data_IF_423443323280
#
_entry.id   IF_423443323280
#
_cell.length_a   1.000
_cell.length_b   1.000
_cell.length_c   1.000
_cell.angle_alpha   90.00
_cell.angle_beta   90.00
_cell.angle_gamma   90.00
#
_symmetry.space_group_name_H-M   'P 1'
#
loop_
_entity.id
_entity.type
_entity.pdbx_description
1 polymer ?
#
# COMPACT_ATOMS: atom_id res chain seq x y z
N UNK A 1 -12.02 -47.60 18.18
CA UNK A 1 -11.21 -46.83 17.94
C UNK A 1 -10.95 -45.85 15.95
N UNK A 2 -11.86 -45.04 15.94
CA UNK A 2 -11.94 -44.00 14.61
C UNK A 2 -10.81 -43.90 14.57
N UNK A 3 -9.81 -43.86 13.40
CA UNK A 3 -8.51 -43.57 12.63
C UNK A 3 -9.09 -42.56 11.81
N UNK A 4 -8.97 -41.00 12.13
CA UNK A 4 -9.90 -39.75 11.65
C UNK A 4 -8.40 -39.58 10.38
N UNK A 5 -8.50 -39.90 9.05
CA UNK A 5 -7.79 -39.56 8.41
C UNK A 5 -7.51 -37.89 8.06
N UNK A 6 -6.86 -36.80 8.67
CA UNK A 6 -6.68 -35.36 8.33
C UNK A 6 -6.23 -35.38 6.84
N UNK A 7 -7.15 -35.85 6.04
CA UNK A 7 -7.16 -34.88 4.65
C UNK A 7 -6.16 -33.20 4.63
N UNK A 8 -4.58 -33.43 4.33
CA UNK A 8 -4.20 -31.69 4.00
C UNK A 8 -4.24 -31.33 2.71
N UNK A 9 -5.91 -30.83 2.99
CA UNK A 9 -5.97 -29.98 1.72
C UNK A 9 -5.01 -29.11 1.75
N UNK A 10 -3.95 -29.48 0.56
CA UNK A 10 -3.07 -28.50 0.04
C UNK A 10 -3.36 -27.40 -0.97
N UNK A 11 -3.86 -26.56 -0.27
CA UNK A 11 -4.36 -25.36 -0.97
C UNK A 11 -3.07 -24.90 -2.28
N UNK A 12 -3.25 -25.07 -3.62
CA UNK A 12 -2.32 -24.76 -4.29
C UNK A 12 -2.52 -23.15 -5.35
N UNK A 13 -1.26 -22.33 -5.49
CA UNK A 13 -1.71 -21.22 -5.83
C UNK A 13 -2.09 -21.52 -6.90
N UNK A 14 -2.99 -20.57 -7.84
CA UNK A 14 -3.26 -20.55 -9.20
C UNK A 14 -2.23 -19.12 -10.09
N UNK A 15 -1.57 -19.51 -11.00
CA UNK A 15 -0.91 -18.19 -11.66
C UNK A 15 -1.57 -17.19 -11.93
N UNK A 16 -1.41 -15.99 -11.74
CA UNK A 16 -1.86 -14.85 -12.03
C UNK A 16 -2.36 -14.70 -12.97
N UNK A 17 -3.56 -14.22 -13.41
CA UNK A 17 -4.05 -13.94 -15.07
C UNK A 17 -2.71 -12.26 -15.16
N UNK A 18 -2.96 -12.45 -16.62
CA UNK A 18 -2.27 -11.24 -17.15
C UNK A 18 -2.76 -10.38 -16.81
N UNK A 19 -4.08 -9.45 -17.02
CA UNK A 19 -4.85 -8.55 -16.77
C UNK A 19 -4.42 -8.44 -15.45
N UNK A 20 -4.61 -9.15 -14.32
CA UNK A 20 -4.23 -8.82 -12.50
C UNK A 20 -2.90 -8.57 -12.59
N UNK A 21 -2.03 -9.36 -13.37
CA UNK A 21 -0.38 -9.28 -13.14
C UNK A 21 0.02 -7.78 -13.53
N UNK A 22 -1.17 -7.25 -14.56
CA UNK A 22 -0.58 -5.86 -15.51
C UNK A 22 -1.27 -4.86 -15.02
N UNK A 23 -2.03 -4.70 -14.03
CA UNK A 23 -2.85 -3.69 -12.76
C UNK A 23 -2.13 -3.83 -11.74
N UNK A 24 -1.56 -5.06 -11.26
CA UNK A 24 -0.78 -4.79 -10.10
C UNK A 24 0.82 -5.07 -10.57
N UNK A 25 0.85 -5.05 -11.48
CA UNK A 25 2.65 -4.59 -11.75
C UNK A 25 2.32 -2.81 -12.01
N UNK A 26 1.20 -2.12 -12.43
CA UNK A 26 1.44 -0.82 -13.10
C UNK A 26 0.93 -0.01 -11.57
N UNK A 27 0.60 -0.47 -10.49
CA UNK A 27 -0.13 -0.31 -9.31
C UNK A 27 1.58 0.18 -8.42
N UNK A 28 2.06 -0.88 -8.75
CA UNK A 28 3.55 -1.02 -7.98
C UNK A 28 4.31 -0.25 -8.44
N UNK A 29 4.69 0.18 -10.09
CA UNK A 29 5.38 0.60 -10.17
C UNK A 29 5.37 2.05 -9.74
N UNK A 30 4.05 2.50 -10.29
CA UNK A 30 3.85 4.02 -10.14
C UNK A 30 3.78 4.09 -8.42
N UNK A 31 3.79 3.54 -7.31
CA UNK A 31 4.67 3.75 -6.01
C UNK A 31 5.93 3.98 -5.76
N UNK A 32 6.84 2.81 -6.90
CA UNK A 32 8.02 3.09 -6.70
C UNK A 32 9.01 4.01 -7.72
N UNK A 33 7.77 4.43 -8.82
CA UNK A 33 8.14 5.71 -9.41
C UNK A 33 8.39 7.20 -8.33
N UNK A 34 6.74 6.74 -7.26
CA UNK A 34 6.77 8.14 -6.54
C UNK A 34 7.53 8.23 -5.50
N UNK A 35 8.28 7.09 -5.14
CA UNK A 35 9.24 6.76 -3.74
C UNK A 35 10.39 6.83 -3.99
N UNK A 36 10.68 6.66 -5.42
CA UNK A 36 12.59 6.39 -5.72
C UNK A 36 12.56 7.42 -6.55
N UNK A 37 11.44 8.62 -7.27
CA UNK A 37 11.83 9.77 -7.67
C UNK A 37 12.54 9.49 -9.49
N UNK A 38 11.54 7.82 -10.04
CA UNK A 38 12.09 7.80 -11.22
C UNK A 38 12.19 7.98 -11.98
N UNK A 39 12.84 8.27 -13.26
CA UNK A 39 12.80 8.62 -14.69
C UNK A 39 11.68 8.37 -15.34
N UNK A 40 11.14 8.82 -16.55
CA UNK A 40 10.16 8.07 -16.97
C UNK A 40 10.53 7.11 -17.94
N UNK A 41 11.94 6.34 -18.40
CA UNK A 41 12.47 5.55 -19.21
C UNK A 41 12.20 4.27 -17.84
N UNK A 42 13.24 5.14 -16.66
CA UNK A 42 12.79 3.82 -15.46
C UNK A 42 11.72 3.11 -15.11
N UNK A 43 10.88 4.23 -14.92
CA UNK A 43 9.31 3.47 -14.78
C UNK A 43 8.67 2.62 -15.79
N UNK A 44 8.89 2.88 -17.23
CA UNK A 44 9.10 1.83 -17.96
C UNK A 44 9.45 0.51 -17.99
N UNK A 45 10.54 0.65 -17.56
CA UNK A 45 11.65 -0.51 -17.35
C UNK A 45 10.79 -1.30 -16.32
N UNK A 46 10.83 -0.50 -14.69
CA UNK A 46 10.47 -0.79 -13.95
C UNK A 46 9.08 -1.52 -14.01
N UNK A 47 8.07 -1.27 -14.54
CA UNK A 47 6.90 -1.71 -14.87
C UNK A 47 6.96 -3.23 -15.79
N UNK A 48 7.98 -3.20 -16.77
CA UNK A 48 8.17 -4.47 -17.23
C UNK A 48 8.70 -5.54 -16.28
N UNK A 49 9.69 -5.11 -15.65
CA UNK A 49 10.44 -6.05 -14.61
C UNK A 49 9.19 -6.28 -13.51
N UNK A 50 8.58 -5.24 -13.23
CA UNK A 50 7.43 -5.80 -12.27
C UNK A 50 6.11 -6.77 -12.79
N UNK A 51 5.87 -6.93 -14.18
CA UNK A 51 4.88 -7.43 -14.87
C UNK A 51 5.29 -8.73 -14.75
N UNK A 52 6.88 -9.04 -15.84
CA UNK A 52 7.45 -10.13 -15.95
C UNK A 52 7.43 -11.14 -14.56
N UNK A 53 7.92 -10.31 -13.49
CA UNK A 53 8.02 -11.40 -11.94
C UNK A 53 6.40 -11.69 -11.90
N UNK A 54 5.90 -10.80 -11.95
CA UNK A 54 4.40 -11.54 -11.13
C UNK A 54 3.90 -12.38 -11.96
N UNK A 55 4.05 -12.47 -13.63
CA UNK A 55 3.17 -13.49 -14.75
C UNK A 55 4.33 -14.79 -14.52
N UNK A 56 5.66 -14.83 -14.11
CA UNK A 56 6.18 -15.86 -13.24
C UNK A 56 5.94 -16.83 -12.20
N UNK A 57 5.20 -16.00 -11.54
CA UNK A 57 4.45 -16.53 -10.11
C UNK A 57 3.19 -17.65 -10.27
N UNK A 58 4.10 -19.23 -9.95
CA UNK A 58 3.19 -20.08 -10.41
C UNK A 58 2.40 -20.72 -9.07
N UNK A 59 3.60 -20.52 -7.98
CA UNK A 59 3.17 -21.16 -6.06
C UNK A 59 3.67 -20.43 -5.18
N UNK A 60 3.42 -20.68 -4.09
CA UNK A 60 4.04 -20.32 -2.26
C UNK A 60 5.77 -20.16 -3.06
N UNK A 61 6.60 -21.29 -3.38
CA UNK A 61 7.64 -21.38 -3.12
C UNK A 61 8.37 -20.40 -4.21
N UNK A 62 7.49 -19.66 -5.58
CA UNK A 62 8.00 -18.83 -6.12
C UNK A 62 8.58 -17.42 -5.74
N UNK A 63 7.70 -17.05 -4.52
CA UNK A 63 7.83 -15.56 -3.89
C UNK A 63 8.64 -15.15 -3.99
N UNK A 64 9.61 -15.74 -2.81
CA UNK A 64 11.49 -15.17 -2.38
C UNK A 64 12.52 -16.44 -3.46
N UNK A 65 11.98 -17.14 -4.51
CA UNK A 65 12.63 -18.09 -5.38
C UNK A 65 13.23 -17.36 -6.40
N UNK A 66 14.08 -18.19 -8.00
CA UNK A 66 14.62 -17.33 -8.77
C UNK A 66 13.94 -16.31 -9.64
N UNK A 67 12.59 -15.95 -9.16
CA UNK A 67 11.91 -15.18 -10.21
C UNK A 67 11.78 -13.53 -9.49
N UNK A 68 12.11 -13.92 -7.96
CA UNK A 68 12.34 -12.82 -7.33
C UNK A 68 14.12 -12.64 -7.30
N UNK A 69 14.71 -13.10 -7.14
CA UNK A 69 16.38 -12.90 -7.58
C UNK A 69 15.95 -12.38 -8.91
N UNK A 70 15.86 -13.13 -9.53
CA UNK A 70 16.09 -12.38 -11.34
C UNK A 70 15.19 -10.84 -11.27
N UNK A 71 14.51 -10.51 -10.70
CA UNK A 71 13.44 -9.20 -10.69
C UNK A 71 14.54 -8.09 -9.98
N UNK A 72 14.98 -8.56 -8.59
CA UNK A 72 15.90 -7.95 -7.94
C UNK A 72 16.94 -7.20 -8.78
N UNK A 73 17.97 -8.25 -9.45
CA UNK A 73 18.94 -8.39 -10.68
C UNK A 73 18.40 -7.07 -11.38
N UNK A 74 17.54 -7.48 -12.65
CA UNK A 74 16.97 -6.52 -13.46
C UNK A 74 16.63 -5.10 -12.97
N UNK A 75 16.52 -5.11 -11.45
CA UNK A 75 16.08 -3.73 -11.14
C UNK A 75 17.21 -2.83 -10.59
N UNK A 76 18.47 -3.92 -10.23
CA UNK A 76 19.86 -3.37 -10.02
C UNK A 76 20.56 -2.89 -10.96
N UNK A 77 20.33 -3.21 -12.46
CA UNK A 77 20.49 -2.14 -13.87
C UNK A 77 19.95 -1.08 -13.76
N UNK A 78 18.74 -0.97 -13.55
CA UNK A 78 17.83 -0.15 -13.96
C UNK A 78 17.85 1.18 -13.01
N UNK A 79 18.08 1.07 -11.97
CA UNK A 79 18.09 1.88 -10.25
C UNK A 79 19.53 2.33 -10.12
N UNK A 80 19.55 4.07 -9.56
CA UNK A 80 20.96 4.55 -9.64
C UNK A 80 21.12 3.99 -8.08
N UNK A 81 22.26 4.48 -7.07
CA UNK A 81 22.63 3.99 -6.26
C UNK A 81 21.73 3.85 -4.82
N UNK A 82 21.92 5.14 -4.56
CA UNK A 82 19.91 5.81 -3.82
C UNK A 82 19.13 5.03 -3.99
N UNK A 83 18.38 5.16 -5.14
CA UNK A 83 17.47 4.27 -5.91
C UNK A 83 17.43 3.07 -5.47
N UNK A 84 18.12 2.27 -5.59
CA UNK A 84 18.42 0.42 -5.38
C UNK A 84 18.76 1.08 -3.56
N UNK A 85 18.68 1.50 -2.83
CA UNK A 85 19.20 1.40 -1.45
C UNK A 85 17.60 1.65 -0.69
N UNK A 86 17.46 2.88 -1.39
CA UNK A 86 15.95 3.06 -0.39
C UNK A 86 14.97 2.23 -1.23
N UNK A 87 15.05 1.25 -2.51
CA UNK A 87 14.15 0.05 -3.06
C UNK A 87 14.14 -1.02 -1.90
N UNK A 88 15.38 -1.53 -1.91
CA UNK A 88 15.82 -2.48 -0.76
C UNK A 88 15.51 -2.47 1.04
N UNK A 89 15.55 -0.90 1.13
CA UNK A 89 15.31 -0.63 2.48
C UNK A 89 13.64 -0.72 2.62
N UNK A 90 12.66 -0.57 1.83
CA UNK A 90 10.96 -0.49 1.48
C UNK A 90 10.69 -1.87 1.43
N UNK A 91 10.25 -2.26 2.30
CA UNK A 91 9.71 -4.04 2.45
C UNK A 91 8.91 -4.31 1.25
N UNK A 92 7.83 -2.98 1.31
CA UNK A 92 6.14 -3.45 0.59
C UNK A 92 6.98 -3.07 -1.24
N UNK A 93 8.51 -2.78 -1.38
CA UNK A 93 8.56 -3.08 -2.78
C UNK A 93 9.75 -3.86 -3.09
N UNK A 94 10.41 -4.53 -1.85
CA UNK A 94 11.60 -5.43 -2.11
C UNK A 94 10.84 -6.72 -2.15
N UNK A 95 10.06 -6.93 -1.10
CA UNK A 95 9.34 -8.14 -0.84
C UNK A 95 7.59 -8.20 -1.27
N UNK A 96 7.34 -7.82 -2.94
CA UNK A 96 6.32 -7.26 -2.67
C UNK A 96 4.92 -8.18 -2.65
N UNK A 97 5.11 -9.61 -2.76
CA UNK A 97 4.08 -10.46 -2.94
C UNK A 97 4.94 -10.90 -1.68
N UNK A 98 3.16 -12.07 -1.26
CA UNK A 98 3.15 -13.02 -0.19
C UNK A 98 1.90 -13.89 -0.80
N UNK A 99 2.34 -15.18 -0.11
CA UNK A 99 1.52 -16.17 -0.03
C UNK A 99 0.43 -16.46 0.96
N UNK A 100 -0.82 -15.91 1.22
CA UNK A 100 -1.63 -16.44 2.83
C UNK A 100 -2.89 -16.27 1.96
N UNK A 101 -3.36 -17.89 2.89
CA UNK A 101 -4.95 -18.28 3.15
C UNK A 101 -4.91 -18.56 1.61
N UNK A 102 -4.22 -18.83 0.36
CA UNK A 102 -4.96 -19.44 -0.59
C UNK A 102 -4.85 -18.30 -1.64
N UNK A 103 -4.02 -17.21 -1.13
CA UNK A 103 -4.22 -16.13 -2.57
C UNK A 103 -3.36 -15.34 -2.02
N UNK A 104 -2.74 -14.23 -3.51
CA UNK A 104 -1.87 -13.31 -3.50
C UNK A 104 -2.01 -12.36 -2.96
N UNK A 105 -1.16 -11.85 -1.82
CA UNK A 105 -1.21 -10.63 -1.15
C UNK A 105 0.07 -9.57 -1.89
N UNK A 106 -0.35 -8.54 -1.61
CA UNK A 106 0.51 -7.55 -2.00
C UNK A 106 0.83 -6.51 -0.91
N UNK A 107 2.15 -6.17 -0.51
CA UNK A 107 2.79 -5.48 0.81
C UNK A 107 2.60 -4.06 1.05
N UNK A 108 2.51 -3.52 -0.41
CA UNK A 108 1.85 -2.06 -0.98
C UNK A 108 0.60 -1.70 -0.46
N UNK A 109 -0.33 -2.91 -0.61
CA UNK A 109 -1.69 -1.99 -0.23
C UNK A 109 -1.61 -2.05 1.50
N UNK A 110 -0.47 -2.39 2.16
CA UNK A 110 -0.58 -1.52 3.84
C UNK A 110 -0.57 0.02 3.51
N UNK A 111 -0.24 0.14 2.62
CA UNK A 111 0.65 1.91 2.72
C UNK A 111 0.07 2.52 1.77
N UNK A 112 -0.44 1.88 0.68
CA UNK A 112 -1.42 3.27 -0.05
C UNK A 112 -2.43 2.48 -0.26
N UNK A 113 -3.87 3.90 -1.05
CA UNK A 113 -5.08 3.49 -1.86
C UNK A 113 -4.80 3.18 -2.87
N UNK A 114 -5.66 1.55 -3.50
CA UNK A 114 -5.52 1.04 -4.10
C UNK A 114 -6.16 2.24 -5.47
N UNK A 115 -6.71 2.99 -4.92
CA UNK A 115 -7.59 3.54 -6.35
C UNK A 115 -6.54 4.79 -6.76
N UNK A 116 -5.33 5.15 -5.89
CA UNK A 116 -4.72 6.70 -6.54
C UNK A 116 -3.48 6.41 -7.13
N UNK A 117 -3.00 7.22 -7.90
CA UNK A 117 -1.82 7.15 -9.07
C UNK A 117 -1.29 8.05 -9.10
N UNK A 118 -0.04 8.52 -8.89
CA UNK A 118 0.75 9.55 -8.90
C UNK A 118 1.13 10.06 -9.66
N UNK A 119 1.30 9.27 -11.02
CA UNK A 119 1.97 9.22 -11.90
C UNK A 119 0.65 8.91 -13.44
N UNK A 120 1.18 9.54 -14.70
CA UNK A 120 0.63 8.86 -15.76
C UNK A 120 1.08 7.60 -16.11
N UNK A 121 0.15 6.97 -16.74
CA UNK A 121 0.95 5.31 -17.02
C UNK A 121 1.66 5.24 -17.78
N UNK A 122 2.71 4.46 -17.77
CA UNK A 122 4.21 4.17 -18.70
C UNK A 122 3.23 4.32 -20.06
N UNK A 123 4.22 4.30 -21.20
CA UNK A 123 3.63 4.48 -22.48
C UNK A 123 3.41 2.65 -22.58
N UNK A 124 4.51 2.34 -22.43
CA UNK A 124 4.93 0.53 -22.53
C UNK A 124 3.22 -0.34 -22.00
N UNK A 125 2.66 0.21 -20.57
CA UNK A 125 1.57 0.12 -19.96
C UNK A 125 0.56 -0.52 -21.23
N UNK A 126 0.49 -0.25 -22.83
CA UNK A 126 -0.38 -0.94 -23.64
C UNK A 126 0.00 -1.75 -24.56
N UNK A 127 1.24 -1.76 -24.86
CA UNK A 127 1.87 -2.34 -25.74
C UNK A 127 2.68 -3.55 -25.41
N UNK A 128 3.07 -3.53 -24.22
CA UNK A 128 4.08 -4.77 -23.53
C UNK A 128 3.23 -5.74 -22.95
N UNK A 129 3.76 -7.37 -23.29
CA UNK A 129 3.25 -8.28 -22.81
C UNK A 129 4.15 -9.28 -22.23
N UNK A 130 4.83 -8.81 -21.16
CA UNK A 130 5.61 -10.01 -20.72
C UNK A 130 7.07 -10.61 -21.68
N UNK A 131 7.53 -10.79 -21.09
CA UNK A 131 8.78 -11.84 -21.56
C UNK A 131 10.13 -11.54 -21.60
N UNK A 132 10.63 -10.32 -20.85
CA UNK A 132 12.08 -10.22 -20.88
C UNK A 132 12.77 -10.65 -20.07
N UNK A 133 11.95 -11.04 -19.08
CA UNK A 133 12.80 -12.12 -17.84
C UNK A 133 13.27 -13.52 -18.39
N UNK A 134 12.47 -13.97 -19.47
CA UNK A 134 12.63 -15.43 -20.16
C UNK A 134 14.47 -15.67 -21.10
N UNK A 135 15.31 -14.67 -21.22
CA UNK A 135 16.43 -14.30 -21.92
C UNK A 135 17.49 -14.55 -20.99
N UNK A 136 18.57 -14.94 -21.65
CA UNK A 136 19.23 -15.64 -20.79
C UNK A 136 20.24 -14.44 -20.40
N UNK A 137 20.81 -14.11 -19.30
CA UNK A 137 21.18 -12.51 -18.79
C UNK A 137 20.41 -11.36 -18.95
N UNK A 138 20.21 -10.60 -18.29
CA UNK A 138 19.52 -9.43 -17.94
C UNK A 138 18.89 -8.62 -19.05
N UNK A 139 17.95 -8.29 -19.74
CA UNK A 139 17.76 -7.96 -20.33
C UNK A 139 18.02 -5.98 -20.32
N UNK A 140 18.12 -5.41 -19.22
CA UNK A 140 18.29 -4.43 -18.88
C UNK A 140 19.94 -4.19 -18.46
N UNK A 141 20.71 -5.42 -18.68
CA UNK A 141 22.68 -5.36 -18.82
C UNK A 141 23.10 -3.83 -19.56
N UNK A 142 22.28 -3.47 -20.90
CA UNK A 142 22.72 -2.10 -21.18
C UNK A 142 22.21 -0.92 -21.08
N UNK A 143 21.06 -1.14 -20.22
CA UNK A 143 20.65 0.30 -19.84
C UNK A 143 21.75 1.16 -18.79
N UNK A 144 21.59 2.75 -19.78
CA UNK A 144 22.66 3.35 -18.98
C UNK A 144 22.22 3.87 -17.86
N UNK A 145 22.56 4.23 -16.38
CA UNK A 145 22.45 4.41 -15.32
C UNK A 145 22.13 5.91 -15.31
N UNK A 146 21.46 6.82 -14.95
CA UNK A 146 21.61 8.06 -14.68
C UNK A 146 22.05 8.55 -13.41
N UNK A 147 23.49 10.01 -13.53
CA UNK A 147 24.30 9.92 -12.86
C UNK A 147 23.36 9.79 -11.10
N UNK A 148 24.08 9.25 -10.02
CA UNK A 148 23.52 9.36 -9.19
C UNK A 148 23.09 11.19 -8.55
N UNK A 149 22.06 11.54 -8.60
CA UNK A 149 22.04 12.98 -7.85
C UNK A 149 22.24 12.94 -6.33
N UNK A 150 23.47 13.47 -5.96
CA UNK A 150 24.27 13.40 -4.84
C UNK A 150 23.23 14.52 -3.22
N UNK A 151 21.76 14.31 -3.87
CA UNK A 151 21.09 15.48 -2.90
C UNK A 151 19.98 14.68 -3.70
N UNK A 152 19.38 14.12 -2.40
CA UNK A 152 18.14 14.09 -2.29
C UNK A 152 17.47 15.51 -2.41
N UNK A 153 15.99 16.05 -3.24
CA UNK A 153 15.68 17.28 -2.71
C UNK A 153 15.16 16.68 -1.33
N UNK A 154 15.24 17.49 -0.32
CA UNK A 154 14.69 17.58 0.70
C UNK A 154 12.95 17.59 0.11
N UNK A 155 12.17 16.54 -0.25
CA UNK A 155 10.59 16.66 -0.65
C UNK A 155 10.08 16.95 0.48
N UNK A 156 9.87 18.39 0.72
CA UNK A 156 8.46 18.32 1.14
C UNK A 156 7.14 17.49 1.53
N UNK A 157 7.43 16.01 1.16
CA UNK A 157 5.82 15.59 1.00
C UNK A 157 5.14 15.47 2.62
N UNK A 158 3.54 15.60 2.56
CA UNK A 158 2.64 15.90 3.59
C UNK A 158 2.87 14.25 3.85
N UNK A 159 3.00 14.21 4.94
CA UNK A 159 3.07 13.15 5.95
C UNK A 159 2.00 11.83 4.77
N UNK A 160 2.23 10.82 5.10
CA UNK A 160 0.78 10.06 5.25
C UNK A 160 -0.34 10.44 5.90
N UNK A 161 -1.52 10.89 5.89
CA UNK A 161 -2.51 11.12 6.74
C UNK A 161 -2.47 10.30 7.75
N UNK A 162 -2.38 10.41 9.22
CA UNK A 162 -2.40 9.89 10.35
C UNK A 162 -3.62 8.82 9.94
N UNK A 163 -3.47 7.99 10.03
CA UNK A 163 -4.96 6.79 9.97
C UNK A 163 -4.88 6.89 11.75
N UNK A 164 -6.01 7.95 12.07
CA UNK A 164 -6.89 8.05 13.48
C UNK A 164 -7.15 6.06 14.12
N UNK A 165 -6.74 6.11 14.84
CA UNK A 165 -7.77 4.81 15.63
C UNK A 165 -9.28 4.77 15.51
N UNK A 166 -9.94 4.04 14.90
CA UNK A 166 -11.72 4.32 15.37
C UNK A 166 -11.81 3.70 16.92
N UNK A 167 -11.99 5.09 17.64
CA UNK A 167 -12.04 5.49 18.82
C UNK A 167 -13.20 3.85 19.17
N UNK A 168 -13.08 3.02 20.39
CA UNK A 168 -13.49 1.86 20.82
C UNK A 168 -15.03 2.44 20.97
N UNK A 169 -16.09 1.91 20.46
CA UNK A 169 -17.33 2.23 20.60
C UNK A 169 -17.48 1.53 22.59
N UNK A 170 -17.91 2.46 23.26
CA UNK A 170 -18.06 2.58 24.20
C UNK A 170 -19.28 1.60 24.39
N UNK A 171 -19.43 0.13 24.96
CA UNK A 171 -20.38 -0.78 25.45
C UNK A 171 -20.66 -0.18 26.72
N UNK A 172 -21.59 0.21 27.15
CA UNK A 172 -22.33 0.82 28.19
C UNK A 172 -23.29 -0.53 29.27
N UNK A 173 -22.68 -1.06 30.19
CA UNK A 173 -23.90 -2.53 30.71
C UNK A 173 -23.74 -1.63 32.36
N UNK A 174 -25.11 -1.56 32.54
CA UNK A 174 -26.07 -1.82 33.61
C UNK A 174 -25.78 -0.69 34.45
N UNK A 175 -27.10 -0.20 34.74
CA UNK A 175 -27.99 -0.89 35.86
C UNK A 175 -29.09 0.23 35.80
N UNK A 176 -30.67 -0.14 36.02
CA UNK A 176 -30.78 -1.03 36.98
C UNK A 176 -32.08 -0.82 37.93
N UNK A 177 -32.93 0.13 37.74
CA UNK A 177 -34.50 0.00 38.73
C UNK A 177 -34.51 1.08 39.57
N UNK A 178 -34.69 2.09 39.88
CA UNK A 178 -35.90 2.64 40.81
C UNK A 178 -36.92 3.70 41.06
N UNK A 179 -38.33 3.49 40.94
CA UNK A 179 -39.15 4.67 41.00
C UNK A 179 -38.73 5.68 42.67
N UNK A 180 -39.18 7.05 42.21
CA UNK A 180 -40.59 7.41 42.92
C UNK A 180 -40.80 8.63 42.78
N UNK A 181 -42.08 9.15 43.18
CA UNK A 181 -42.77 10.01 42.75
C UNK A 181 -42.56 11.53 43.88
N UNK A 182 -42.72 12.87 43.53
CA UNK A 182 -43.84 13.76 43.61
C UNK A 182 -44.05 15.37 43.84
N UNK A 183 -44.83 16.05 43.64
CA UNK A 183 -44.86 17.48 43.84
C UNK A 183 -44.22 18.75 44.06
N UNK A 184 -44.69 19.79 43.09
CA UNK A 184 -44.98 21.09 43.33
C UNK A 184 -44.39 21.73 44.51
N UNK A 185 -43.93 22.92 43.99
CA UNK A 185 -44.38 24.14 44.89
C UNK A 185 -43.80 25.74 44.16
N UNK A 186 -44.47 26.40 44.22
CA UNK A 186 -43.87 27.96 43.86
C UNK A 186 -44.86 28.60 45.30
N UNK A 187 -44.76 30.03 45.33
CA UNK A 187 -44.78 30.95 45.05
C UNK A 187 -43.74 32.64 45.68
N UNK A 188 -44.16 33.41 44.84
CA UNK A 188 -44.04 34.87 44.85
C UNK A 188 -42.65 35.40 45.12
N UNK A 189 -42.58 37.07 45.17
CA UNK A 189 -43.36 38.02 44.19
C UNK A 189 -42.19 39.15 44.39
N UNK A 190 -42.29 40.18 43.97
CA UNK A 190 -41.52 41.44 44.01
C UNK A 190 -40.89 42.09 43.29
N UNK A 191 -40.74 43.00 42.34
CA UNK A 191 -41.21 45.13 42.44
C UNK A 191 -39.87 45.36 42.33
N UNK A 192 -40.11 46.50 41.34
CA UNK A 192 -39.57 47.59 41.74
C UNK A 192 -38.00 48.05 41.54
N UNK A 193 -37.35 48.79 41.15
CA UNK A 193 -37.54 50.34 40.68
C UNK A 193 -36.21 50.73 39.64
N UNK A 194 -37.12 52.16 38.69
CA UNK A 194 -36.18 52.93 37.74
C UNK A 194 -35.02 53.61 38.14
N UNK A 195 -34.05 53.90 37.30
CA UNK A 195 -33.98 55.47 37.33
C UNK A 195 -32.38 56.16 37.36
N UNK A 196 -32.02 56.37 36.11
CA UNK A 196 -31.68 57.95 36.17
C UNK A 196 -29.79 57.65 35.90
N UNK A 197 -29.44 58.75 34.94
CA UNK A 197 -28.30 59.67 34.70
C UNK A 197 -26.77 59.45 34.60
N UNK A 198 -26.26 59.76 33.60
CA UNK A 198 -25.52 61.00 33.23
C UNK A 198 -24.17 61.02 32.97
N UNK A 199 -24.10 61.68 31.63
CA UNK A 199 -22.75 62.48 30.96
C UNK A 199 -21.35 61.80 30.95
N UNK A 200 -20.64 61.60 30.19
CA UNK A 200 -21.00 63.47 29.29
C UNK A 200 -20.57 62.77 27.91
#
# INVERSE_FOLDING_TARGET
MILAMMMVMTISANAMSYNAAKNEALFLSDKMAYELNLTAAQYEAVYEINLDYLMSLNGHGDVFGIWWDRRNTDLRYVLNSWQYDKYVALSHFYRPVAWKAGSWTFAVYAHYNRSHFYNAHPKVYVTYKGGHNRVHGSHYAHMHKPAAHHHAPTVHHPAPAPRHPKAPMKVDKRHGITNHTLANNTPRHGHSNAGHFGRR
#
